data_IF_274279666528
#
_entry.id   IF_274279666528
#
_cell.length_a   1.000
_cell.length_b   1.000
_cell.length_c   1.000
_cell.angle_alpha   90.00
_cell.angle_beta   90.00
_cell.angle_gamma   90.00
#
_symmetry.space_group_name_H-M   'P 1'
#
loop_
_entity.id
_entity.type
_entity.pdbx_description
1 polymer ?
#
# COMPACT_ATOMS: atom_id res chain seq x y z
N UNK A 1 3.00 -2.05 1.63
CA UNK A 1 4.13 -3.43 1.68
C UNK A 1 3.95 -3.36 3.47
N UNK A 2 4.03 -2.57 4.36
CA UNK A 2 3.70 -2.77 5.75
C UNK A 2 4.94 -3.74 6.26
N UNK A 3 6.41 -3.41 5.89
CA UNK A 3 7.47 -3.50 5.89
C UNK A 3 7.86 -5.14 5.53
N UNK A 4 7.18 -5.48 5.07
CA UNK A 4 6.72 -7.09 4.77
C UNK A 4 7.31 -7.73 2.85
N UNK A 5 7.75 -6.70 2.50
CA UNK A 5 7.95 -6.63 1.41
C UNK A 5 9.42 -6.19 1.32
N UNK A 6 10.59 -6.46 0.38
CA UNK A 6 11.42 -5.26 -0.48
C UNK A 6 11.24 -4.75 -2.02
N UNK A 7 11.69 -3.53 -1.82
CA UNK A 7 11.73 -3.33 -3.24
C UNK A 7 13.42 -2.74 -3.17
N UNK A 8 14.17 -3.68 -4.46
CA UNK A 8 14.89 -3.07 -4.45
C UNK A 8 15.10 -2.34 -6.32
N UNK A 9 16.57 -1.82 -6.62
CA UNK A 9 16.47 -1.35 -7.94
C UNK A 9 17.53 -2.42 -8.99
N UNK A 10 17.24 -2.92 -9.90
CA UNK A 10 17.87 -3.86 -10.91
C UNK A 10 17.99 -3.08 -11.92
N UNK A 11 19.26 -3.07 -12.71
CA UNK A 11 20.12 -3.10 -13.95
C UNK A 11 19.87 -3.92 -14.74
N UNK A 12 19.35 -4.06 -15.73
CA UNK A 12 19.33 -5.37 -16.71
C UNK A 12 20.12 -4.58 -18.14
N UNK A 13 20.25 -5.36 -18.68
CA UNK A 13 20.88 -5.41 -20.17
C UNK A 13 20.51 -5.73 -20.95
N UNK A 14 19.35 -6.85 -20.67
CA UNK A 14 18.11 -7.33 -22.04
C UNK A 14 17.24 -6.37 -22.13
N UNK A 15 16.49 -5.37 -21.62
CA UNK A 15 15.31 -4.23 -21.13
C UNK A 15 16.91 -2.74 -22.24
N UNK A 16 16.80 -2.62 -23.34
CA UNK A 16 17.87 -1.37 -24.11
C UNK A 16 17.17 -0.31 -23.74
N UNK A 17 15.57 -0.24 -23.87
CA UNK A 17 14.78 1.18 -23.43
C UNK A 17 14.69 1.43 -22.12
N UNK A 18 14.39 0.34 -20.97
CA UNK A 18 14.06 0.31 -19.59
C UNK A 18 15.05 -0.47 -18.78
N UNK A 19 16.54 0.23 -18.79
CA UNK A 19 17.82 -0.95 -18.47
C UNK A 19 17.55 -1.32 -16.75
N UNK A 20 16.53 0.10 -16.04
CA UNK A 20 16.47 0.24 -14.60
C UNK A 20 15.00 -0.19 -14.38
N UNK A 21 14.60 -1.62 -13.71
CA UNK A 21 13.50 -1.94 -13.02
C UNK A 21 13.47 -1.99 -11.33
N UNK A 22 12.60 -1.77 -11.13
CA UNK A 22 12.11 -2.56 -9.62
C UNK A 22 11.85 -4.19 -9.47
N UNK A 23 12.24 -4.10 -8.81
CA UNK A 23 12.11 -6.10 -7.84
C UNK A 23 11.44 -5.95 -7.01
N UNK A 24 10.33 -6.84 -6.40
CA UNK A 24 9.71 -6.07 -5.26
C UNK A 24 9.46 -7.87 -5.20
N UNK A 25 9.73 -8.05 -4.11
CA UNK A 25 9.08 -9.77 -3.11
C UNK A 25 8.53 -9.31 -1.67
N UNK A 26 7.73 -10.45 -1.23
CA UNK A 26 7.02 -10.64 -0.77
C UNK A 26 6.65 -11.99 -0.05
N UNK A 27 6.97 -12.70 1.10
CA UNK A 27 6.78 -13.87 1.86
C UNK A 27 5.60 -13.56 2.15
N UNK A 28 4.57 -12.66 2.18
CA UNK A 28 2.93 -12.55 2.41
C UNK A 28 2.52 -11.60 1.81
N UNK A 29 2.40 -11.79 0.40
CA UNK A 29 1.69 -10.95 -0.36
C UNK A 29 0.38 -10.37 -0.46
N UNK A 30 -0.63 -11.23 1.01
CA UNK A 30 -1.39 -10.63 0.87
C UNK A 30 -1.76 -9.62 1.57
N UNK A 31 -1.17 -9.70 2.46
CA UNK A 31 -0.79 -8.40 3.78
C UNK A 31 -0.05 -7.27 3.29
N UNK A 32 0.98 -7.93 2.52
CA UNK A 32 2.11 -6.51 2.01
C UNK A 32 0.98 -5.90 1.06
N UNK A 33 0.55 -6.41 -0.04
CA UNK A 33 0.33 -5.79 -1.19
C UNK A 33 -1.34 -5.45 -1.21
N UNK A 34 -1.75 -6.18 -0.67
CA UNK A 34 -3.93 -5.66 -0.48
C UNK A 34 -3.79 -4.71 0.97
N UNK A 35 -3.49 -5.48 1.99
CA UNK A 35 -3.75 -4.41 2.96
C UNK A 35 -3.19 -3.53 3.74
N UNK A 36 -1.78 -3.43 3.05
CA UNK A 36 -1.11 -2.25 2.82
C UNK A 36 -0.68 -1.33 1.40
N UNK A 37 0.11 -1.96 0.71
CA UNK A 37 0.58 -1.00 -0.63
C UNK A 37 -0.46 -0.44 -1.45
N UNK A 38 -1.87 -1.40 -1.51
CA UNK A 38 -3.46 -0.90 -2.26
C UNK A 38 -2.98 0.31 -1.86
N UNK A 39 -3.56 1.15 -3.11
CA UNK A 39 -4.19 3.05 -2.59
C UNK A 39 -5.67 2.73 -3.20
N UNK A 40 -5.95 2.31 -1.82
CA UNK A 40 -7.76 1.42 -1.65
C UNK A 40 -8.67 2.64 -0.95
N UNK A 41 -7.80 3.58 -0.13
CA UNK A 41 -9.03 4.31 1.08
C UNK A 41 -8.94 5.87 -0.12
N UNK A 42 -10.08 5.69 -0.53
CA UNK A 42 -10.85 7.12 -0.93
C UNK A 42 -10.35 8.28 0.44
N UNK A 43 -9.31 9.39 0.21
CA UNK A 43 -9.62 10.52 1.27
C UNK A 43 -9.97 11.43 0.31
N UNK A 44 -11.49 12.03 1.42
CA UNK A 44 -12.34 13.39 0.44
C UNK A 44 -12.52 14.25 1.60
N UNK A 45 -12.10 15.53 1.27
CA UNK A 45 -11.75 16.53 2.86
C UNK A 45 -12.59 17.65 1.79
N UNK A 46 -13.77 18.54 1.86
CA UNK A 46 -13.76 19.99 1.66
C UNK A 46 -14.53 20.51 2.99
N UNK A 47 -13.38 21.58 2.74
CA UNK A 47 -13.47 22.96 3.62
C UNK A 47 -13.79 24.40 3.16
N UNK A 48 -15.12 24.94 2.84
CA UNK A 48 -14.90 26.28 2.17
C UNK A 48 -14.45 26.04 1.00
N UNK A 49 -13.31 26.79 0.39
CA UNK A 49 -13.17 26.99 -0.81
C UNK A 49 -11.65 25.59 -1.22
N UNK A 50 -11.74 25.01 0.13
CA UNK A 50 -10.59 23.98 0.30
C UNK A 50 -11.04 22.82 -0.30
N UNK A 51 -10.62 22.11 -1.03
CA UNK A 51 -11.06 21.07 -1.73
C UNK A 51 -10.13 19.56 -1.75
N UNK A 52 -9.74 18.62 -0.81
CA UNK A 52 -8.73 17.42 -1.30
C UNK A 52 -9.21 16.58 -1.34
N UNK A 53 -8.56 15.64 -2.11
CA UNK A 53 -8.79 14.43 -2.40
C UNK A 53 -7.41 13.79 -2.88
N UNK A 54 -7.33 12.61 -2.19
CA UNK A 54 -6.66 11.43 -2.59
C UNK A 54 -6.75 9.87 -1.99
N UNK A 55 -5.72 9.40 -2.89
CA UNK A 55 -5.58 7.54 -2.69
C UNK A 55 -5.16 7.37 -1.65
N UNK A 56 -5.34 7.12 -0.28
CA UNK A 56 -4.69 6.55 1.00
C UNK A 56 -4.00 4.92 0.70
N UNK A 57 -2.58 4.39 0.45
CA UNK A 57 -2.39 3.57 0.60
C UNK A 57 -1.23 3.39 1.92
N UNK A 58 -0.97 1.95 2.31
CA UNK A 58 0.12 2.11 3.56
C UNK A 58 -0.22 0.97 4.53
N UNK A 59 -0.07 0.98 5.61
CA UNK A 59 -0.39 0.31 6.68
C UNK A 59 -1.40 0.66 7.74
N UNK A 60 -1.65 1.86 7.50
CA UNK A 60 -2.81 2.45 8.16
C UNK A 60 -4.44 2.38 8.01
N UNK A 61 -4.33 1.86 6.35
CA UNK A 61 -5.04 1.33 5.77
C UNK A 61 -5.94 -0.02 6.92
N UNK A 62 -5.20 -0.92 7.29
CA UNK A 62 -5.48 -2.31 8.42
C UNK A 62 -6.11 -1.32 9.57
N UNK A 63 -5.31 -0.29 9.86
CA UNK A 63 -6.23 0.50 11.18
C UNK A 63 -7.40 0.59 10.99
N UNK A 64 -7.46 1.80 9.72
CA UNK A 64 -8.71 2.58 9.57
C UNK A 64 -9.87 1.82 8.84
N UNK A 65 -9.67 0.32 8.39
CA UNK A 65 -10.75 -0.43 8.09
C UNK A 65 -11.81 -0.08 7.04
N UNK A 66 -11.75 1.51 6.39
CA UNK A 66 -12.41 1.83 5.25
C UNK A 66 -12.98 1.40 3.95
N UNK A 67 -12.49 0.20 3.67
CA UNK A 67 -12.88 -0.58 2.96
C UNK A 67 -13.53 -1.79 2.75
N UNK A 68 -14.09 -2.60 2.30
CA UNK A 68 -14.83 -4.14 2.19
C UNK A 68 -14.14 -5.09 2.30
N UNK A 69 -12.42 -4.73 1.55
CA UNK A 69 -12.00 -5.90 1.10
C UNK A 69 -11.18 -6.15 2.41
N UNK A 70 -11.09 -5.51 3.59
CA UNK A 70 -10.56 -5.99 4.96
C UNK A 70 -11.60 -6.79 5.55
N UNK A 71 -12.94 -6.75 5.28
CA UNK A 71 -13.59 -7.95 5.07
C UNK A 71 -13.42 -9.36 4.82
N UNK A 72 -13.19 -9.31 3.81
CA UNK A 72 -12.51 -10.22 2.85
C UNK A 72 -11.13 -11.41 3.50
N UNK A 73 -10.31 -10.20 3.78
CA UNK A 73 -9.00 -10.29 4.09
C UNK A 73 -9.17 -11.05 5.51
N UNK A 74 -10.10 -10.91 6.55
CA UNK A 74 -10.00 -11.24 8.25
C UNK A 74 -8.88 -10.79 8.54
N UNK A 75 -8.31 -9.28 8.21
CA UNK A 75 -7.40 -8.71 8.80
C UNK A 75 -7.14 -7.71 9.18
N UNK A 76 -6.93 -7.29 10.84
CA UNK A 76 -6.88 -6.11 11.35
C UNK A 76 -5.94 -5.60 12.19
N UNK A 77 -5.72 -4.55 11.80
CA UNK A 77 -3.74 -4.38 12.42
C UNK A 77 -4.24 -3.88 13.98
N UNK A 78 -3.35 -4.33 15.09
CA UNK A 78 -2.92 -3.40 16.26
C UNK A 78 -2.05 -3.37 16.32
N UNK A 79 -2.18 -1.86 16.34
CA UNK A 79 -0.85 -0.77 16.55
C UNK A 79 -0.81 -0.98 18.74
N UNK A 80 -0.19 -1.37 19.06
CA UNK A 80 0.45 -1.57 20.30
C UNK A 80 1.25 -0.46 20.93
N UNK A 81 0.81 0.32 21.54
CA UNK A 81 1.65 1.82 22.09
C UNK A 81 2.05 1.31 23.30
N UNK A 82 3.10 0.91 23.88
CA UNK A 82 3.95 0.86 25.40
C UNK A 82 3.49 2.37 26.36
#
# INVERSE_FOLDING_TARGET
MGGLGRASLNMSSSDKEWPVSIQVHSTDPVISCLASQYAGWSLSFVKEEDNFNALGSGPCRALAQKEELFKDLNYQDKFFQP
#
